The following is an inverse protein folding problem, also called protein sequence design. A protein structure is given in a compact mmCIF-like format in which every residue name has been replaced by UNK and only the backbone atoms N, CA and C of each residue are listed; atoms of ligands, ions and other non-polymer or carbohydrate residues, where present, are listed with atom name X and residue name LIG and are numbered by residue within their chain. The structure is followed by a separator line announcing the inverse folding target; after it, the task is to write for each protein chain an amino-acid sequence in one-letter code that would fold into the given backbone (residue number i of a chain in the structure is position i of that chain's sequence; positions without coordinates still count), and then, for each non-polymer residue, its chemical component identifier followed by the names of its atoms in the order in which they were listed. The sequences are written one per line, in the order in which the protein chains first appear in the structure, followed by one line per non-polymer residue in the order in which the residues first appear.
data_IF_627734853267
#
_entry.id   IF_627734853267
#
_cell.length_a   1.000
_cell.length_b   1.000
_cell.length_c   1.000
_cell.angle_alpha   90.00
_cell.angle_beta   90.00
_cell.angle_gamma   90.00
#
_symmetry.space_group_name_H-M   'P 1'
#
loop_
_entity.id
_entity.type
_entity.pdbx_description
1 polymer ?
#
# COMPACT_ATOMS: atom_id res chain seq x y z
N UNK A 1 10.93 -4.15 0.56
CA UNK A 1 9.48 -3.20 0.57
C UNK A 1 9.18 -3.48 -0.67
N UNK A 2 7.71 -3.84 -0.78
CA UNK A 2 6.73 -4.22 -1.59
C UNK A 2 5.34 -3.38 -1.50
N UNK A 3 5.11 -2.41 -2.61
CA UNK A 3 3.61 -1.77 -2.40
C UNK A 3 3.06 -2.11 -4.04
N UNK A 4 1.79 -2.82 -3.40
CA UNK A 4 0.44 -3.09 -4.95
C UNK A 4 -0.18 -1.94 -4.51
N UNK A 5 -0.60 -1.51 -5.47
CA UNK A 5 -1.56 -0.23 -6.28
C UNK A 5 -2.40 -0.40 -7.03
N UNK A 6 -3.98 -0.22 -6.71
CA UNK A 6 -4.96 -0.12 -8.04
C UNK A 6 -5.48 1.29 -8.12
N UNK A 7 -4.50 2.23 -8.70
CA UNK A 7 -5.44 3.51 -8.79
C UNK A 7 -6.09 3.73 -10.25
N UNK A 8 -7.09 4.39 -10.05
CA UNK A 8 -8.49 4.58 -11.17
C UNK A 8 -7.24 5.17 -12.19
N UNK A 9 -6.39 6.09 -12.55
CA UNK A 9 -5.09 6.81 -13.80
C UNK A 9 -3.94 5.84 -13.30
N UNK A 10 -2.72 6.36 -14.30
CA UNK A 10 -1.60 6.11 -14.44
C UNK A 10 -1.15 7.02 -13.55
N UNK A 11 -0.70 6.88 -12.19
CA UNK A 11 -0.08 7.88 -11.32
C UNK A 11 1.39 7.57 -10.97
N UNK A 12 2.35 6.33 -11.47
CA UNK A 12 3.41 5.89 -11.45
C UNK A 12 4.38 7.16 -11.76
N UNK A 13 4.42 7.57 -13.22
CA UNK A 13 5.09 8.55 -13.64
C UNK A 13 5.17 10.10 -12.87
N UNK A 14 4.02 10.26 -12.04
CA UNK A 14 3.75 11.43 -10.63
C UNK A 14 4.56 11.25 -9.44
N UNK A 15 4.42 10.03 -9.37
CA UNK A 15 4.73 9.36 -7.81
C UNK A 15 6.55 9.47 -7.82
N UNK A 16 6.84 9.14 -9.16
CA UNK A 16 8.46 8.38 -8.76
C UNK A 16 9.41 8.72 -8.05
N UNK A 17 9.22 10.54 -8.03
CA UNK A 17 10.12 10.94 -7.76
C UNK A 17 9.96 11.49 -6.50
N UNK A 18 8.73 11.39 -5.83
CA UNK A 18 8.59 11.83 -4.72
C UNK A 18 8.98 10.79 -3.40
N UNK A 19 8.65 9.46 -3.98
CA UNK A 19 8.66 8.18 -3.45
C UNK A 19 10.74 7.99 -3.39
N UNK A 20 11.49 8.50 -4.60
CA UNK A 20 12.64 8.31 -4.43
C UNK A 20 13.23 9.20 -3.59
N UNK A 21 12.87 10.39 -3.15
CA UNK A 21 13.36 11.07 -2.36
C UNK A 21 13.41 11.28 -1.15
N UNK A 22 11.89 10.71 -0.51
CA UNK A 22 11.50 10.36 0.81
C UNK A 22 11.89 8.92 1.00
N UNK A 23 12.33 7.90 0.62
CA UNK A 23 12.62 6.51 0.82
C UNK A 23 14.09 5.74 -0.16
N UNK A 24 15.06 7.33 -0.15
CA UNK A 24 16.23 6.83 -0.22
C UNK A 24 17.31 5.90 0.09
N UNK A 25 16.81 5.34 1.47
CA UNK A 25 17.97 4.32 2.25
C UNK A 25 17.31 3.20 2.33
N UNK A 26 16.20 2.63 1.46
CA UNK A 26 15.73 1.78 1.42
C UNK A 26 15.17 1.05 0.08
N UNK A 27 15.27 -0.16 -0.71
CA UNK A 27 15.46 -0.67 -2.16
C UNK A 27 13.67 -1.09 -1.77
N UNK A 28 12.87 -0.66 -2.66
CA UNK A 28 11.47 -0.52 -2.92
C UNK A 28 10.65 -0.96 -4.26
N UNK A 29 9.34 -0.96 -4.18
CA UNK A 29 9.17 -1.69 -5.79
C UNK A 29 7.31 -1.11 -5.52
N UNK A 30 7.22 -0.38 -6.29
CA UNK A 30 5.18 0.26 -6.54
C UNK A 30 4.86 -0.33 -7.98
N UNK A 31 3.74 -1.29 -7.28
CA UNK A 31 3.52 -2.09 -8.55
C UNK A 31 2.50 -1.88 -9.15
N UNK A 32 1.48 -1.17 -10.22
CA UNK A 32 0.37 -0.94 -10.57
C UNK A 32 -0.30 -2.10 -10.80
N UNK A 33 -1.65 -3.21 -10.10
CA UNK A 33 -2.18 -4.10 -10.31
C UNK A 33 -3.05 -4.07 -11.43
N UNK A 34 -3.63 -2.74 -12.06
CA UNK A 34 -4.28 -2.36 -12.91
C UNK A 34 -3.40 -2.46 -14.08
N UNK A 35 -2.68 -2.23 -14.42
CA UNK A 35 -1.49 -1.42 -15.88
C UNK A 35 -0.42 -2.52 -15.67
N UNK A 36 -0.34 -3.62 -15.06
CA UNK A 36 0.66 -4.21 -14.91
C UNK A 36 1.99 -3.95 -15.37
N UNK A 37 2.51 -3.11 -14.52
CA UNK A 37 3.68 -2.41 -14.45
C UNK A 37 4.22 -1.49 -13.16
N UNK A 38 4.99 -1.23 -13.06
CA UNK A 38 5.75 -1.04 -11.74
C UNK A 38 6.65 -0.09 -11.83
N UNK A 39 7.47 0.28 -10.78
CA UNK A 39 8.68 0.92 -10.63
C UNK A 39 9.48 0.47 -9.51
N UNK A 40 10.72 0.11 -9.97
CA UNK A 40 11.67 -0.64 -8.97
C UNK A 40 12.94 0.50 -8.43
N UNK A 41 13.06 0.77 -6.96
CA UNK A 41 14.32 1.77 -6.54
C UNK A 41 15.26 0.94 -6.37
N UNK A 42 16.43 0.63 -6.61
CA UNK A 42 17.41 -0.15 -6.38
C UNK A 42 18.70 0.49 -5.26
N UNK A 43 18.46 2.00 -5.16
CA UNK A 43 19.50 2.68 -4.11
C UNK A 43 19.99 3.83 -4.78
N UNK A 44 19.94 3.43 -5.84
CA UNK A 44 20.67 4.80 -6.95
C UNK A 44 19.37 5.52 -7.82
N UNK A 45 18.65 4.41 -8.49
CA UNK A 45 18.10 4.74 -9.92
C UNK A 45 16.61 3.93 -9.39
N UNK A 46 15.63 4.46 -9.86
CA UNK A 46 14.26 3.86 -10.25
C UNK A 46 14.04 3.41 -11.88
N UNK A 47 13.83 2.28 -11.98
CA UNK A 47 13.81 1.57 -13.15
C UNK A 47 12.21 1.32 -13.12
N UNK A 48 11.75 1.08 -14.82
CA UNK A 48 10.33 0.61 -15.04
C UNK A 48 10.30 -1.30 -14.99
N UNK A 49 9.72 -1.47 -14.33
CA UNK A 49 9.32 -2.93 -14.37
C UNK A 49 8.37 -3.47 -15.03
N UNK A 50 8.47 -4.68 -15.71
CA UNK A 50 7.43 -5.37 -15.95
C UNK A 50 7.18 -7.13 -15.26
N UNK A 51 6.07 -7.29 -14.98
CA UNK A 51 5.86 -8.65 -14.00
C UNK A 51 5.32 -9.86 -15.33
N UNK A 52 5.91 -11.23 -15.71
CA UNK A 52 5.34 -11.77 -16.40
C UNK A 52 4.26 -12.37 -16.03
N UNK A 53 3.36 -12.94 -17.32
CA UNK A 53 1.67 -13.87 -16.07
C UNK A 53 1.62 -14.53 -15.20
N UNK A 54 3.27 -15.33 -15.35
CA UNK A 54 3.46 -16.37 -14.41
C UNK A 54 4.06 -15.59 -13.28
N UNK A 55 4.76 -14.65 -13.04
CA UNK A 55 5.19 -14.22 -11.77
C UNK A 55 4.12 -12.72 -11.21
N UNK A 56 3.20 -12.30 -12.03
CA UNK A 56 1.71 -12.40 -11.86
C UNK A 56 0.96 -13.10 -10.82
N UNK A 57 0.84 -14.24 -11.00
CA UNK A 57 0.01 -15.60 -10.62
C UNK A 57 0.65 -15.75 -9.14
N UNK A 58 2.21 -15.80 -9.36
CA UNK A 58 2.62 -16.27 -8.51
C UNK A 58 2.99 -14.92 -7.05
N UNK A 59 2.84 -14.00 -7.86
CA UNK A 59 2.64 -12.70 -6.71
C UNK A 59 1.02 -12.53 -5.77
N UNK A 60 0.32 -13.08 -6.24
CA UNK A 60 -1.46 -13.37 -5.83
C UNK A 60 -0.89 -13.91 -5.28
N UNK A 61 -0.56 -15.14 -4.91
CA UNK A 61 -0.97 -16.53 -4.12
C UNK A 61 0.13 -16.18 -3.11
N UNK A 62 1.42 -15.56 -2.52
CA UNK A 62 2.31 -15.35 -2.43
C UNK A 62 2.50 -14.07 -1.59
N UNK A 63 0.97 -13.36 -1.18
CA UNK A 63 1.08 -11.94 -0.93
C UNK A 63 0.75 -11.83 0.60
N UNK A 64 0.70 -13.36 1.16
CA UNK A 64 0.87 -13.79 2.67
C UNK A 64 2.09 -14.09 3.12
N UNK A 65 3.22 -14.49 1.97
CA UNK A 65 4.51 -15.31 2.64
C UNK A 65 5.31 -14.50 2.44
N UNK A 66 5.35 -13.16 1.47
CA UNK A 66 6.26 -12.18 1.55
C UNK A 66 6.46 -11.27 2.68
N UNK A 67 5.28 -10.65 3.63
CA UNK A 67 5.38 -9.76 4.41
C UNK A 67 6.28 -10.37 5.90
N UNK A 68 6.63 -9.28 5.38
CA UNK A 68 8.05 -9.26 7.11
C UNK A 68 7.39 -9.78 8.36
N UNK A 69 7.93 -10.44 8.98
CA UNK A 69 7.21 -11.31 10.50
C UNK A 69 7.14 -9.61 11.41
N UNK A 70 7.84 -8.33 11.04
CA UNK A 70 7.12 -7.34 12.01
C UNK A 70 6.27 -6.62 11.68
N UNK A 71 5.78 -6.39 10.35
CA UNK A 71 4.74 -6.30 9.60
C UNK A 71 3.27 -6.16 10.52
N UNK A 72 3.35 -7.85 10.72
CA UNK A 72 1.91 -7.87 12.02
C UNK A 72 2.07 -7.33 12.88
N UNK A 73 3.28 -6.64 13.73
CA UNK A 73 3.23 -5.72 15.10
C UNK A 73 3.17 -4.36 14.45
N UNK A 74 3.52 -4.28 13.18
CA UNK A 74 3.28 -2.55 13.09
C UNK A 74 1.54 -2.38 12.45
N UNK A 75 1.28 -3.38 12.07
CA UNK A 75 -0.14 -3.12 12.06
C UNK A 75 -1.09 -3.26 13.78
N UNK A 76 -0.81 -3.98 14.09
CA UNK A 76 -1.68 -4.02 15.56
C UNK A 76 -1.04 -2.91 16.58
N UNK A 77 0.01 -2.08 16.37
CA UNK A 77 0.01 -0.56 17.03
C UNK A 77 -0.61 0.17 16.52
N UNK A 78 -0.62 0.22 14.64
CA UNK A 78 -1.54 1.56 14.17
C UNK A 78 -2.69 0.92 14.31
N UNK A 79 -3.23 -0.13 14.32
CA UNK A 79 -5.10 -0.23 15.41
C UNK A 79 -5.17 0.10 16.73
N UNK A 80 -4.40 0.17 17.99
CA UNK A 80 -4.22 0.33 19.26
C UNK A 80 -4.21 1.87 19.04
N UNK A 81 -3.52 2.45 18.23
CA UNK A 81 -2.91 4.14 18.25
C UNK A 81 -4.48 4.62 17.70
N UNK A 82 -4.82 4.07 16.29
CA UNK A 82 -6.19 4.38 15.57
C UNK A 82 -7.05 4.38 16.99
N UNK A 83 -7.42 3.27 17.69
CA UNK A 83 -8.65 3.09 18.76
C UNK A 83 -8.27 4.12 19.40
N UNK A 84 -6.89 3.96 20.04
CA UNK A 84 -6.41 5.13 21.81
C UNK A 84 -7.11 6.92 21.32
N UNK A 85 -6.94 7.03 19.83
CA UNK A 85 -6.42 8.33 19.40
C UNK A 85 -8.48 8.98 19.25
N UNK A 86 -9.07 7.66 18.95
CA UNK A 86 -10.34 7.77 18.48
C UNK A 86 -11.51 8.57 20.01
N UNK A 87 -11.75 9.33 19.40
CA UNK A 87 -13.00 10.24 20.14
C UNK A 87 -13.88 9.70 20.03
N UNK A 88 -15.15 8.85 20.47
CA UNK A 88 -15.89 8.11 20.34
C UNK A 88 -17.54 8.87 20.27
N UNK A 89 -17.39 10.31 20.88
CA UNK A 89 -18.82 11.00 20.97
C UNK A 89 -18.89 11.60 19.42
N UNK A 90 -17.31 11.47 18.87
CA UNK A 90 -17.01 12.34 17.34
C UNK A 90 -17.26 11.45 15.96
N UNK A 91 -17.79 10.36 16.24
CA UNK A 91 -17.79 9.12 15.63
C UNK A 91 -19.20 9.80 14.67
N UNK A 92 -18.73 9.99 13.25
CA UNK A 92 -19.49 10.27 12.16
C UNK A 92 -19.51 9.53 10.96
N UNK A 93 -20.02 8.34 11.06
CA UNK A 93 -20.10 7.33 9.63
C UNK A 93 -20.54 7.56 8.10
N UNK A 94 -21.59 8.62 8.74
CA UNK A 94 -22.08 9.21 7.48
C UNK A 94 -20.73 10.26 6.79
N UNK A 95 -19.89 10.97 7.72
CA UNK A 95 -18.98 11.98 6.86
C UNK A 95 -17.94 11.04 6.73
N UNK A 96 -17.74 10.11 7.45
CA UNK A 96 -16.38 9.23 7.32
C UNK A 96 -16.76 8.49 5.76
N UNK A 97 -17.95 8.22 5.77
CA UNK A 97 -17.96 7.62 4.23
C UNK A 97 -17.76 8.17 3.28
N UNK A 98 -18.36 9.83 3.33
CA UNK A 98 -17.91 10.52 2.17
C UNK A 98 -16.40 11.17 1.66
N UNK A 99 -15.57 11.13 2.80
CA UNK A 99 -14.68 11.61 2.67
C UNK A 99 -13.75 10.31 2.04
N UNK A 100 -13.85 9.21 2.81
CA UNK A 100 -13.12 7.84 3.00
C UNK A 100 -14.13 6.68 2.04
N UNK A 101 -13.95 6.67 1.04
CA UNK A 101 -15.33 5.52 0.23
C UNK A 101 -15.02 4.55 0.48
N UNK A 102 -16.15 3.53 0.54
CA UNK A 102 -15.74 2.15 0.98
C UNK A 102 -14.89 1.04 0.22
N UNK A 103 -14.98 1.50 -1.13
CA UNK A 103 -13.93 0.97 -1.86
C UNK A 103 -12.46 1.01 -1.78
N UNK A 104 -11.91 1.83 -1.27
CA UNK A 104 -10.30 1.87 -0.59
C UNK A 104 -10.23 1.12 0.70
N UNK A 105 -11.22 0.61 1.46
CA UNK A 105 -10.97 0.42 2.64
C UNK A 105 -10.55 -0.94 2.95
N UNK A 106 -10.53 -1.56 1.89
CA UNK A 106 -9.66 -2.77 1.83
C UNK A 106 -8.02 -3.08 1.80
N UNK A 107 -7.53 -0.96 1.57
CA UNK A 107 -6.32 -1.41 2.37
C UNK A 107 -6.46 -0.71 3.31
N UNK A 108 -7.02 -0.40 4.02
CA UNK A 108 -6.80 0.30 5.57
C UNK A 108 -7.09 -0.42 6.85
N UNK A 109 -5.66 -0.57 7.22
CA UNK A 109 -5.04 -1.05 8.34
C UNK A 109 -6.08 -1.44 9.21
N UNK A 110 -6.77 -0.21 10.03
CA UNK A 110 -8.09 -0.27 11.20
C UNK A 110 -9.29 -1.01 10.32
N UNK A 111 -9.29 -1.28 9.08
CA UNK A 111 -10.44 -1.65 9.04
C UNK A 111 -10.62 -2.93 8.69
N UNK A 112 -9.21 -3.50 8.37
CA UNK A 112 -8.89 -4.58 7.99
C UNK A 112 -9.55 -5.80 8.97
N UNK A 113 -10.43 -5.52 10.10
CA UNK A 113 -10.35 -6.68 11.63
C UNK A 113 -12.18 -6.37 11.66
N UNK A 114 -12.87 -6.27 10.96
CA UNK A 114 -14.25 -6.48 10.63
C UNK A 114 -14.73 -7.52 9.23
#
# INVERSE_FOLDING_TARGET
FYCGIDPDFNVIPLIMKHFKDRYADQKWVIYDLKRQYGIFYDLEKVEEIYLSDEDQQRLSSTQKELVSEKEGMYADLWINYFKSTNIVARKNMKLHTRHVPKRYWKYLTEKQSI
#
